data_IF_894825992325
#
_entry.id   IF_894825992325
#
_cell.length_a   1.000
_cell.length_b   1.000
_cell.length_c   1.000
_cell.angle_alpha   90.00
_cell.angle_beta   90.00
_cell.angle_gamma   90.00
#
_symmetry.space_group_name_H-M   'P 1'
#
loop_
_entity.id
_entity.type
_entity.pdbx_description
1 polymer ?
#
# COMPACT_ATOMS: atom_id res chain seq x y z
N UNK A 1 9.65 -15.01 -14.73
CA UNK A 1 8.84 -15.13 -14.03
C UNK A 1 8.03 -13.92 -14.56
N UNK A 2 6.60 -13.61 -15.52
CA UNK A 2 6.19 -12.58 -15.68
C UNK A 2 4.69 -12.63 -14.78
N UNK A 3 4.87 -12.11 -14.23
CA UNK A 3 3.47 -11.25 -13.96
C UNK A 3 2.25 -10.93 -14.74
N UNK A 4 1.03 -11.63 -14.95
CA UNK A 4 0.14 -11.62 -16.23
C UNK A 4 -0.61 -10.35 -15.02
N UNK A 5 -0.68 -8.86 -15.81
CA UNK A 5 -1.40 -8.12 -15.25
C UNK A 5 -2.86 -8.41 -16.14
N UNK A 6 -3.58 -9.21 -15.27
CA UNK A 6 -5.04 -9.65 -15.28
C UNK A 6 -5.84 -8.32 -14.67
N UNK A 7 -6.90 -7.54 -14.86
CA UNK A 7 -7.76 -6.94 -14.52
C UNK A 7 -8.16 -8.01 -13.33
N UNK A 8 -8.50 -7.60 -12.26
CA UNK A 8 -9.54 -8.40 -11.12
C UNK A 8 -10.90 -8.09 -11.68
N UNK A 9 -11.39 -9.62 -11.77
CA UNK A 9 -13.02 -9.10 -12.41
C UNK A 9 -14.33 -9.04 -11.84
N UNK A 10 -13.48 -8.51 -10.82
CA UNK A 10 -14.53 -8.16 -9.63
C UNK A 10 -14.13 -7.38 -8.66
N UNK A 11 -15.89 -6.95 -8.48
CA UNK A 11 -15.87 -5.46 -7.33
C UNK A 11 -14.60 -5.77 -6.00
N UNK A 12 -13.53 -4.44 -6.17
CA UNK A 12 -12.40 -4.62 -4.95
C UNK A 12 -13.28 -4.77 -3.80
N UNK A 13 -12.95 -5.65 -2.73
CA UNK A 13 -13.09 -5.59 -1.29
C UNK A 13 -13.18 -4.29 -0.91
N UNK A 14 -11.96 -3.73 -1.03
CA UNK A 14 -11.50 -2.68 -0.22
C UNK A 14 -10.88 -1.57 -1.17
N UNK A 15 -10.86 -0.17 -0.86
CA UNK A 15 -10.10 0.45 -1.90
C UNK A 15 -9.56 1.51 -1.26
N UNK A 16 -8.39 1.83 -1.52
CA UNK A 16 -7.89 3.22 -0.81
C UNK A 16 -7.69 4.49 -2.26
N UNK A 17 -7.81 4.76 -1.89
CA UNK A 17 -7.58 6.53 -2.37
C UNK A 17 -7.29 7.74 -2.17
N UNK A 18 -5.58 8.08 -2.63
CA UNK A 18 -4.66 9.06 -2.01
C UNK A 18 -3.84 9.46 -3.13
N UNK A 19 -3.02 10.72 -2.91
CA UNK A 19 -1.70 10.66 -3.81
C UNK A 19 -0.89 9.93 -3.30
N UNK A 20 -0.15 10.34 -4.23
CA UNK A 20 1.61 9.64 -4.46
C UNK A 20 2.17 9.44 -2.79
N UNK A 21 1.95 10.75 -2.97
CA UNK A 21 3.56 11.29 -1.39
C UNK A 21 2.66 10.91 -0.26
N UNK A 22 1.24 11.06 -0.53
CA UNK A 22 0.53 10.70 0.96
C UNK A 22 0.75 9.07 1.48
N UNK A 23 0.44 8.69 -0.08
CA UNK A 23 0.84 6.66 0.30
C UNK A 23 1.86 6.86 0.47
N UNK A 24 3.20 6.94 -0.29
CA UNK A 24 4.48 6.91 0.45
C UNK A 24 4.71 7.16 1.90
N UNK A 25 3.97 8.58 2.12
CA UNK A 25 4.59 8.65 3.63
C UNK A 25 4.36 7.58 4.76
N UNK A 26 3.03 7.55 4.24
CA UNK A 26 2.22 6.15 5.02
C UNK A 26 2.78 5.19 4.76
N UNK A 27 3.65 4.72 4.39
CA UNK A 27 4.09 3.19 3.79
C UNK A 27 5.40 3.08 4.57
N UNK A 28 6.53 5.11 4.29
CA UNK A 28 7.19 4.71 5.38
C UNK A 28 7.22 5.33 6.63
N UNK A 29 5.74 5.00 7.39
CA UNK A 29 5.75 5.42 8.57
C UNK A 29 5.81 6.85 9.36
N UNK A 30 6.06 7.87 8.20
CA UNK A 30 5.88 9.39 8.07
C UNK A 30 5.50 9.73 8.99
N UNK A 31 3.65 9.52 8.53
CA UNK A 31 2.66 9.89 8.79
C UNK A 31 1.58 8.61 8.86
N UNK A 32 0.74 9.02 10.22
CA UNK A 32 0.36 7.70 10.58
C UNK A 32 -1.40 7.48 9.49
N UNK A 33 -1.86 6.49 9.08
CA UNK A 33 -2.72 6.28 8.63
C UNK A 33 -4.36 6.62 8.85
N UNK A 34 -4.18 6.54 10.32
CA UNK A 34 -5.80 6.91 10.64
C UNK A 34 -5.99 8.55 11.04
N UNK A 35 -4.70 9.19 11.15
CA UNK A 35 -4.48 10.39 11.03
C UNK A 35 -4.88 11.31 9.48
N UNK A 36 -3.96 10.39 8.64
CA UNK A 36 -4.08 10.81 7.14
C UNK A 36 -5.40 10.93 6.72
N UNK A 37 -6.31 9.75 7.26
CA UNK A 37 -7.97 9.44 6.90
C UNK A 37 -8.52 10.60 7.50
N UNK A 38 -8.73 10.93 8.85
CA UNK A 38 -9.57 11.67 9.38
C UNK A 38 -8.85 13.31 8.72
N UNK A 39 -7.84 13.80 8.33
CA UNK A 39 -7.72 15.05 7.71
C UNK A 39 -8.07 14.76 6.44
N UNK A 40 -8.46 13.78 5.83
CA UNK A 40 -8.77 14.18 4.45
C UNK A 40 -7.61 13.46 3.26
N UNK A 41 -6.62 13.37 3.82
CA UNK A 41 -5.43 13.28 2.80
C UNK A 41 -5.90 11.78 1.95
N UNK A 42 -6.39 10.74 2.73
CA UNK A 42 -6.69 8.88 2.06
C UNK A 42 -8.31 8.82 2.28
N UNK A 43 -8.68 8.71 1.67
CA UNK A 43 -10.08 7.72 1.84
C UNK A 43 -10.05 6.05 1.76
N UNK A 44 -10.33 5.42 2.20
CA UNK A 44 -10.74 3.64 2.99
C UNK A 44 -12.76 3.56 2.17
N UNK A 45 -12.48 2.82 1.29
CA UNK A 45 -13.89 2.14 1.49
C UNK A 45 -14.05 0.97 1.36
N UNK A 46 -15.22 0.23 1.24
CA UNK A 46 -14.90 -1.47 1.32
C UNK A 46 -15.48 -1.92 2.69
N UNK A 47 -15.27 -3.24 2.86
CA UNK A 47 -15.69 -4.13 3.92
C UNK A 47 -14.90 -3.68 5.07
N UNK A 48 -15.15 -3.71 6.19
CA UNK A 48 -14.21 -3.13 7.67
C UNK A 48 -12.64 -4.35 7.32
N UNK A 49 -13.10 -5.54 7.66
CA UNK A 49 -12.39 -6.75 7.27
C UNK A 49 -11.02 -6.52 6.35
N UNK A 50 -11.71 -5.98 5.40
CA UNK A 50 -10.66 -5.62 4.32
C UNK A 50 -10.31 -4.66 4.14
N UNK A 51 -10.24 -3.38 4.85
CA UNK A 51 -9.63 -2.11 4.59
C UNK A 51 -8.67 -2.26 5.80
N UNK A 52 -8.80 -3.48 6.82
CA UNK A 52 -8.09 -3.83 7.70
C UNK A 52 -6.67 -4.20 7.10
N UNK A 53 -7.06 -5.36 6.40
CA UNK A 53 -6.10 -6.19 5.98
C UNK A 53 -5.31 -5.28 4.75
N UNK A 54 -5.84 -4.56 4.11
CA UNK A 54 -5.24 -3.23 3.27
C UNK A 54 -4.19 -2.52 4.10
N UNK A 55 -4.73 -1.82 5.06
CA UNK A 55 -3.62 -1.58 5.87
C UNK A 55 -2.38 -1.95 6.40
N UNK A 56 -3.09 -3.28 7.19
CA UNK A 56 -1.44 -4.21 7.93
C UNK A 56 -0.73 -4.40 6.42
N UNK A 57 -1.50 -4.93 5.23
CA UNK A 57 -0.37 -5.26 4.13
C UNK A 57 0.57 -3.61 4.05
N UNK A 58 -0.23 -1.76 3.65
CA UNK A 58 0.84 -1.43 3.93
C UNK A 58 1.62 -0.56 4.46
N UNK A 59 1.53 -1.40 6.04
CA UNK A 59 2.11 -0.80 7.14
C UNK A 59 3.13 -1.95 7.48
N UNK A 60 3.08 -3.25 6.64
CA UNK A 60 3.86 -4.11 6.70
C UNK A 60 5.26 -3.62 6.64
N UNK A 61 6.45 -4.31 7.37
CA UNK A 61 7.75 -3.97 7.26
C UNK A 61 7.68 -4.54 5.75
N UNK A 62 8.13 -3.64 4.85
CA UNK A 62 8.76 -4.39 3.43
C UNK A 62 10.30 -5.32 3.73
N UNK A 63 10.42 -5.92 4.10
CA UNK A 63 12.29 -6.55 3.91
C UNK A 63 12.89 -6.07 2.39
N UNK A 64 13.45 -5.44 2.30
CA UNK A 64 14.46 -4.82 1.58
C UNK A 64 15.09 -5.62 0.57
N UNK A 65 14.44 -5.98 -0.26
CA UNK A 65 15.07 -6.52 -1.35
C UNK A 65 17.11 -6.22 -1.24
N UNK A 66 17.68 -6.34 -1.08
CA UNK A 66 18.82 -6.43 -1.09
C UNK A 66 19.23 -6.74 -2.62
N UNK A 67 19.68 -5.58 -3.56
CA UNK A 67 19.75 -5.37 -4.66
C UNK A 67 21.30 -5.59 -4.34
N UNK A 68 21.96 -6.37 -4.29
CA UNK A 68 23.43 -6.85 -3.69
C UNK A 68 24.35 -5.82 -5.29
N UNK A 69 25.31 -4.94 -4.88
CA UNK A 69 25.44 -4.48 -5.78
C UNK A 69 26.86 -5.42 -6.26
N UNK A 70 26.69 -5.18 -7.76
CA UNK A 70 27.70 -5.81 -9.22
C UNK A 70 29.03 -6.99 -8.27
N UNK A 71 28.39 -8.55 -8.85
CA UNK A 71 29.44 -9.22 -9.08
C UNK A 71 29.55 -8.91 -10.75
N UNK A 72 30.31 -8.01 -11.12
CA UNK A 72 30.95 -8.02 -12.36
C UNK A 72 32.29 -7.32 -11.89
N UNK A 73 32.96 -8.20 -12.05
CA UNK A 73 34.56 -7.85 -11.65
C UNK A 73 35.44 -9.09 -12.69
#
# INVERSE_FOLDING_TARGET
MRIARLPATGRPDAVLTTDADTLRAVCAHKIDISEAARSGLLHLTGEEDARQRLIDLLLAPFAQSRVAPGADS
#
